data_IF_066830099904
#
_entry.id   IF_066830099904
#
_cell.length_a   1.000
_cell.length_b   1.000
_cell.length_c   1.000
_cell.angle_alpha   90.00
_cell.angle_beta   90.00
_cell.angle_gamma   90.00
#
_symmetry.space_group_name_H-M   'P 1'
#
loop_
_entity.id
_entity.type
_entity.pdbx_description
1 polymer ?
#
# COMPACT_ATOMS: atom_id res chain seq x y z
N UNK A 1 -17.06 10.50 23.62
CA UNK A 1 -17.88 10.66 22.77
C UNK A 1 -17.70 9.35 21.45
N UNK A 2 -18.96 9.22 21.07
CA UNK A 2 -18.98 8.06 19.61
C UNK A 2 -19.04 9.05 18.15
N UNK A 3 -18.60 8.60 17.40
CA UNK A 3 -18.23 9.27 16.36
C UNK A 3 -19.05 8.58 15.42
N UNK A 4 -19.74 8.60 14.37
CA UNK A 4 -20.40 8.02 13.40
C UNK A 4 -19.54 7.52 12.31
N UNK A 5 -19.94 6.52 11.26
CA UNK A 5 -19.18 6.13 10.46
C UNK A 5 -18.89 7.14 9.61
N UNK A 6 -20.37 8.03 9.36
CA UNK A 6 -20.30 9.04 8.12
C UNK A 6 -19.33 9.97 8.73
N UNK A 7 -18.84 10.51 9.65
CA UNK A 7 -18.24 11.72 10.27
C UNK A 7 -16.62 11.10 10.52
N UNK A 8 -16.62 9.64 10.40
CA UNK A 8 -15.24 8.85 10.77
C UNK A 8 -14.53 8.89 9.47
N UNK A 9 -15.05 8.81 8.16
CA UNK A 9 -14.55 8.73 7.01
C UNK A 9 -14.06 10.01 6.32
N UNK A 10 -13.75 10.89 7.42
CA UNK A 10 -13.22 12.21 6.81
C UNK A 10 -11.93 12.03 8.05
N UNK A 11 -11.38 11.05 8.38
CA UNK A 11 -10.10 10.53 8.88
C UNK A 11 -9.86 9.33 8.24
N UNK A 12 -10.08 8.76 7.23
CA UNK A 12 -9.54 7.48 6.24
C UNK A 12 -8.86 7.78 5.38
N UNK A 13 -7.38 7.27 5.67
CA UNK A 13 -6.70 7.43 3.96
C UNK A 13 -6.60 6.38 3.68
N UNK A 14 -5.72 6.60 2.11
CA UNK A 14 -5.50 5.16 1.32
C UNK A 14 -6.42 4.22 0.90
N UNK A 15 -7.35 4.77 0.73
CA UNK A 15 -9.02 4.28 0.25
C UNK A 15 -9.40 5.16 -1.36
N UNK A 16 -10.05 4.09 -1.90
CA UNK A 16 -10.76 4.76 -3.25
C UNK A 16 -11.78 4.77 -2.57
N UNK A 17 -12.68 4.37 -1.90
CA UNK A 17 -14.30 4.68 -1.82
C UNK A 17 -14.53 3.61 -0.12
N UNK A 18 -15.17 4.13 0.41
CA UNK A 18 -15.29 3.76 1.82
C UNK A 18 -17.09 3.49 1.32
N UNK A 19 -17.09 2.06 1.81
CA UNK A 19 -19.07 1.90 1.78
C UNK A 19 -19.08 1.54 3.24
N UNK A 20 -20.47 1.70 3.33
CA UNK A 20 -21.13 1.52 5.28
C UNK A 20 -21.75 0.44 4.74
N UNK A 21 -21.70 -0.44 5.42
CA UNK A 21 -22.56 -1.75 5.11
C UNK A 21 -22.85 -2.74 6.25
N UNK A 22 -23.96 -3.15 6.41
CA UNK A 22 -24.49 -3.59 7.87
C UNK A 22 -23.67 -2.62 9.03
N UNK A 23 -23.81 -1.85 9.00
CA UNK A 23 -23.26 -0.83 10.48
C UNK A 23 -21.29 -0.72 10.13
N UNK A 24 -21.01 -1.33 9.90
CA UNK A 24 -19.57 -1.38 9.07
C UNK A 24 -18.72 -0.38 8.06
N UNK A 25 -18.01 0.24 8.90
CA UNK A 25 -17.26 1.01 7.66
C UNK A 25 -16.66 -0.04 6.71
N UNK A 26 -16.60 -0.12 5.59
CA UNK A 26 -15.32 -0.97 4.33
C UNK A 26 -14.73 -0.09 4.06
N UNK A 27 -13.22 -0.69 3.51
CA UNK A 27 -12.37 0.10 2.39
C UNK A 27 -12.30 -0.31 1.62
N UNK A 28 -12.15 0.52 0.50
CA UNK A 28 -12.30 -0.70 -0.63
C UNK A 28 -10.73 0.42 -1.92
N UNK A 29 -10.08 -0.38 -2.74
CA UNK A 29 -8.72 0.34 -2.79
C UNK A 29 -8.87 0.21 -4.71
N UNK A 30 -9.96 -0.48 -4.75
CA UNK A 30 -10.87 -0.57 -6.71
C UNK A 30 -11.92 0.00 -6.86
N UNK A 31 -11.97 0.44 -8.04
CA UNK A 31 -13.36 0.48 -8.58
C UNK A 31 -14.11 -0.84 -9.05
N UNK A 32 -15.34 -0.44 -9.62
CA UNK A 32 -16.33 -1.38 -9.67
C UNK A 32 -15.79 -2.11 -10.78
N UNK A 33 -15.20 -1.76 -11.99
CA UNK A 33 -14.51 -2.75 -13.00
C UNK A 33 -13.41 -3.27 -13.23
N UNK A 34 -12.84 -2.39 -12.29
CA UNK A 34 -11.37 -3.38 -12.12
C UNK A 34 -12.03 -4.62 -11.16
N UNK A 35 -12.55 -4.50 -9.84
CA UNK A 35 -13.10 -5.77 -9.49
C UNK A 35 -13.57 -6.80 -10.21
N UNK A 36 -14.31 -6.46 -10.97
CA UNK A 36 -15.02 -7.29 -12.09
C UNK A 36 -13.91 -7.97 -12.90
N UNK A 37 -13.52 -7.32 -13.34
CA UNK A 37 -12.04 -7.87 -14.16
C UNK A 37 -11.15 -8.88 -12.92
N UNK A 38 -11.04 -8.50 -12.22
CA UNK A 38 -10.05 -9.24 -11.11
C UNK A 38 -10.93 -10.64 -11.15
N UNK A 39 -12.02 -11.01 -10.75
CA UNK A 39 -13.12 -11.78 -10.20
C UNK A 39 -13.34 -12.62 -11.60
N UNK A 40 -13.27 -11.93 -12.66
CA UNK A 40 -13.17 -12.93 -13.79
C UNK A 40 -11.95 -13.16 -14.59
N UNK A 41 -10.24 -12.53 -13.93
CA UNK A 41 -9.01 -12.89 -14.21
C UNK A 41 -8.59 -14.55 -13.41
N UNK A 42 -9.48 -14.39 -11.76
CA UNK A 42 -8.60 -14.70 -11.21
C UNK A 42 -9.33 -14.82 -9.55
N UNK A 43 -10.71 -15.77 -9.95
CA UNK A 43 -11.86 -15.44 -8.62
C UNK A 43 -10.46 -15.70 -6.62
N UNK A 44 -9.96 -16.58 -7.31
CA UNK A 44 -9.50 -17.11 -6.06
C UNK A 44 -7.79 -16.74 -5.55
N UNK A 45 -7.61 -16.27 -5.87
CA UNK A 45 -5.79 -15.46 -5.88
C UNK A 45 -5.75 -13.76 -5.96
N UNK A 46 -6.20 -13.39 -6.79
CA UNK A 46 -5.79 -11.94 -6.95
C UNK A 46 -6.80 -11.04 -6.43
N UNK A 47 -8.08 -11.22 -6.94
CA UNK A 47 -10.18 -11.20 -6.03
C UNK A 47 -9.97 -11.36 -4.95
N UNK A 48 -9.51 -12.02 -4.02
CA UNK A 48 -9.50 -12.35 -2.60
C UNK A 48 -8.20 -10.70 -2.21
N UNK A 49 -7.50 -10.68 -2.51
CA UNK A 49 -5.93 -9.97 -2.04
C UNK A 49 -6.44 -8.50 -2.67
N UNK A 50 -7.16 -8.24 -3.74
CA UNK A 50 -7.56 -6.59 -4.16
C UNK A 50 -9.00 -6.28 -2.94
N UNK A 51 -9.04 -6.85 -1.86
CA UNK A 51 -9.96 -6.16 -1.16
C UNK A 51 -9.52 -6.39 0.46
N UNK A 52 -7.81 -6.25 0.41
CA UNK A 52 -7.41 -6.44 1.94
C UNK A 52 -6.47 -5.07 2.05
N UNK A 53 -6.56 -4.73 3.09
CA UNK A 53 -6.80 -3.12 4.00
C UNK A 53 -5.16 -2.43 3.65
N UNK A 54 -4.57 -2.80 2.71
CA UNK A 54 -3.09 -2.22 2.32
C UNK A 54 -2.86 -0.90 2.53
N UNK A 55 -2.32 -0.38 3.15
CA UNK A 55 -1.95 0.89 4.16
C UNK A 55 -3.50 1.87 4.20
N UNK A 56 -4.49 1.28 4.48
CA UNK A 56 -5.28 1.73 4.92
C UNK A 56 -5.09 2.49 6.28
N UNK A 57 -5.24 3.89 6.71
CA UNK A 57 -5.09 4.55 7.74
C UNK A 57 -6.43 4.58 8.22
N UNK A 58 -6.57 5.40 9.38
CA UNK A 58 -7.21 6.19 10.36
C UNK A 58 -5.91 7.40 11.08
N UNK A 59 -5.93 8.52 10.49
CA UNK A 59 -5.40 9.98 11.27
C UNK A 59 -5.79 11.06 11.41
N UNK A 60 -5.78 11.46 12.78
CA UNK A 60 -6.07 12.41 13.41
C UNK A 60 -5.54 13.36 13.97
N UNK A 61 -5.64 14.89 14.69
CA UNK A 61 -5.03 15.01 15.68
C UNK A 61 -5.95 15.44 16.68
N UNK A 62 -5.55 15.17 18.07
CA UNK A 62 -6.29 14.89 18.87
C UNK A 62 -5.56 15.25 20.56
N UNK A 63 -6.19 15.36 21.32
CA UNK A 63 -6.32 15.62 22.65
C UNK A 63 -6.58 14.45 23.44
N UNK A 64 -7.15 13.60 23.07
CA UNK A 64 -7.63 12.38 23.40
C UNK A 64 -6.85 11.67 24.21
N UNK A 65 -6.82 10.76 25.58
CA UNK A 65 -6.04 10.12 25.85
C UNK A 65 -6.42 8.51 25.63
N UNK A 66 -7.76 8.05 25.31
CA UNK A 66 -8.36 7.20 24.80
C UNK A 66 -9.05 7.04 23.27
N UNK A 67 -8.62 5.77 22.73
CA UNK A 67 -9.67 5.63 21.21
C UNK A 67 -10.00 4.28 21.53
N UNK A 68 -11.14 3.60 21.16
CA UNK A 68 -11.91 2.14 20.08
C UNK A 68 -12.83 2.22 19.65
N UNK A 69 -12.52 0.92 18.80
CA UNK A 69 -13.53 0.64 17.83
C UNK A 69 -13.94 -0.66 17.74
N UNK A 70 -15.38 -1.35 17.78
CA UNK A 70 -15.71 -2.23 17.05
C UNK A 70 -14.91 -2.55 15.73
N UNK A 71 -14.28 -4.12 15.40
CA UNK A 71 -14.21 -4.24 14.05
C UNK A 71 -14.77 -5.97 13.56
N UNK A 72 -14.80 -6.00 12.24
CA UNK A 72 -14.57 -7.40 11.89
C UNK A 72 -13.55 -7.72 10.39
N UNK A 73 -13.30 -8.79 10.68
CA UNK A 73 -12.29 -9.36 9.91
C UNK A 73 -12.90 -10.28 8.56
N UNK A 74 -13.03 -9.90 7.14
CA UNK A 74 -14.19 -10.76 6.52
C UNK A 74 -12.91 -11.45 5.90
N UNK A 75 -11.81 -11.21 5.64
CA UNK A 75 -11.13 -12.40 4.84
C UNK A 75 -9.90 -12.29 5.01
N UNK A 76 -8.87 -13.20 5.10
CA UNK A 76 -7.68 -13.19 5.72
C UNK A 76 -6.79 -13.83 4.47
N UNK A 77 -5.54 -13.07 4.07
CA UNK A 77 -4.30 -13.24 3.24
C UNK A 77 -3.39 -14.40 4.67
N UNK A 78 -2.85 -13.38 5.24
CA UNK A 78 -2.12 -13.46 6.11
C UNK A 78 -2.08 -12.50 7.85
N UNK A 79 -1.45 -12.83 8.66
CA UNK A 79 -1.79 -12.24 10.34
C UNK A 79 -0.73 -11.28 10.16
N UNK A 80 -0.84 -9.92 9.99
CA UNK A 80 0.26 -8.79 10.23
C UNK A 80 -0.21 -8.08 11.67
N UNK A 81 -1.18 -7.19 12.15
CA UNK A 81 -1.03 -6.10 12.76
C UNK A 81 -1.53 -4.80 12.74
N UNK A 82 -2.31 -4.80 13.54
CA UNK A 82 -3.08 -3.20 13.78
C UNK A 82 -2.09 -2.63 14.48
N UNK A 83 -1.45 -0.94 13.91
CA UNK A 83 -0.84 -0.74 14.69
C UNK A 83 -1.08 0.85 14.74
N UNK A 84 -0.65 1.41 16.34
CA UNK A 84 -1.13 2.65 16.57
C UNK A 84 0.32 3.00 16.80
N UNK A 85 0.39 4.29 16.07
CA UNK A 85 1.16 5.54 16.39
C UNK A 85 1.07 7.29 16.84
N UNK A 86 1.52 7.04 17.45
CA UNK A 86 1.84 8.58 17.93
C UNK A 86 2.95 9.65 17.47
N UNK A 87 2.65 10.82 16.93
CA UNK A 87 3.97 11.50 16.56
C UNK A 87 4.80 10.78 15.49
N UNK A 88 4.15 9.99 14.68
CA UNK A 88 4.85 8.89 13.44
C UNK A 88 5.91 7.92 14.70
N UNK A 89 5.48 7.74 15.51
CA UNK A 89 6.57 6.67 16.48
C UNK A 89 5.90 5.43 16.78
N UNK A 90 5.93 4.19 16.30
CA UNK A 90 5.13 3.27 17.16
C UNK A 90 4.61 3.09 18.27
N UNK A 91 3.77 2.75 18.85
CA UNK A 91 3.13 3.23 20.36
C UNK A 91 2.79 1.78 20.96
N UNK A 92 1.75 1.00 20.04
CA UNK A 92 1.24 0.11 20.30
C UNK A 92 0.96 -0.71 19.00
N UNK A 93 0.98 -1.91 19.54
CA UNK A 93 0.94 -3.09 18.09
C UNK A 93 -0.35 -3.65 18.85
N UNK A 94 -0.78 -4.49 17.83
CA UNK A 94 -1.56 -5.60 17.87
C UNK A 94 -1.57 -6.51 17.19
N UNK A 95 -0.89 -7.79 17.60
CA UNK A 95 -1.16 -8.82 16.22
C UNK A 95 -2.30 -9.59 15.76
N UNK A 96 -2.35 -9.58 14.66
CA UNK A 96 -3.94 -10.35 14.02
C UNK A 96 -3.91 -11.38 14.07
N UNK A 97 -2.68 -12.06 14.53
CA UNK A 97 -3.12 -13.46 14.55
C UNK A 97 -3.86 -13.82 16.34
N UNK A 98 -3.71 -12.91 16.99
CA UNK A 98 -4.28 -12.37 18.19
C UNK A 98 -6.41 -12.06 18.16
N UNK A 99 -6.34 -11.53 17.29
CA UNK A 99 -7.63 -11.04 17.02
C UNK A 99 -8.73 -12.18 16.31
N UNK A 100 -9.74 -12.11 17.40
CA UNK A 100 -11.02 -13.19 16.56
C UNK A 100 -11.41 -12.28 15.45
N UNK A 101 -12.75 -13.01 15.09
CA UNK A 101 -13.17 -12.50 13.64
C UNK A 101 -13.79 -11.23 14.02
N UNK A 102 -14.37 -11.28 15.22
CA UNK A 102 -14.63 -9.76 15.29
C UNK A 102 -14.64 -9.63 16.86
N UNK A 103 -14.48 -7.92 17.28
CA UNK A 103 -13.90 -7.98 18.60
C UNK A 103 -14.07 -6.08 18.80
N UNK A 104 -13.17 -5.59 19.65
CA UNK A 104 -13.20 -4.21 20.32
C UNK A 104 -11.98 -4.47 20.49
N UNK A 105 -11.15 -3.12 19.82
CA UNK A 105 -9.88 -3.14 20.18
C UNK A 105 -10.08 -1.25 20.48
N UNK A 106 -8.84 -1.10 21.80
CA UNK A 106 -9.12 -0.35 22.60
C UNK A 106 -7.81 0.40 23.06
N UNK A 107 -7.09 1.41 22.83
CA UNK A 107 -5.74 1.73 23.13
C UNK A 107 -5.74 2.95 24.01
N UNK A 108 -4.89 3.15 24.88
CA UNK A 108 -4.90 4.15 25.78
C UNK A 108 -3.43 5.20 24.92
N UNK A 109 -3.26 6.22 25.14
CA UNK A 109 -2.22 7.31 24.34
C UNK A 109 -2.14 8.49 25.28
N UNK A 110 -0.99 8.89 24.90
CA UNK A 110 -0.54 9.89 26.18
C UNK A 110 -1.36 10.64 26.13
N UNK A 111 -0.91 12.03 26.82
CA UNK A 111 -1.24 13.43 27.12
C UNK A 111 -1.19 14.32 26.12
N UNK A 112 -1.82 15.21 25.98
CA UNK A 112 -1.52 16.45 25.32
C UNK A 112 -1.90 16.20 23.46
N UNK A 113 -1.63 17.56 22.99
CA UNK A 113 -1.86 17.26 21.60
C UNK A 113 -0.88 16.60 20.90
N UNK A 114 -1.49 15.79 20.09
CA UNK A 114 -0.62 14.80 19.38
C UNK A 114 -1.39 14.16 17.48
N UNK A 115 -0.57 13.66 16.93
CA UNK A 115 -1.38 13.22 15.74
C UNK A 115 -0.72 11.71 15.85
N UNK A 116 -2.75 11.11 15.85
CA UNK A 116 -2.49 9.67 15.70
C UNK A 116 -2.76 8.83 14.48
N UNK A 117 -2.18 7.68 14.29
CA UNK A 117 -2.08 6.98 13.29
C UNK A 117 -2.03 5.88 13.23
N UNK A 118 -3.69 4.97 13.05
CA UNK A 118 -3.96 3.69 13.14
C UNK A 118 -3.66 3.01 11.79
N UNK A 119 -3.05 2.27 11.88
CA UNK A 119 -2.70 1.59 10.66
C UNK A 119 -3.10 -0.11 10.70
N UNK A 120 -4.18 -0.39 9.43
CA UNK A 120 -4.91 -1.52 9.32
C UNK A 120 -4.17 -2.60 8.62
N UNK A 121 -4.39 -3.84 8.89
CA UNK A 121 -3.72 -4.86 8.27
C UNK A 121 -3.55 -4.79 6.63
N UNK A 122 -2.27 -5.28 6.55
CA UNK A 122 -2.20 -5.14 5.23
C UNK A 122 -2.77 -6.11 4.55
N UNK A 123 -2.51 -7.75 4.98
CA UNK A 123 -2.71 -8.99 4.38
C UNK A 123 -4.40 -9.74 4.79
N UNK A 124 -5.43 -8.36 4.94
CA UNK A 124 -6.46 -8.70 5.89
C UNK A 124 -7.34 -7.51 5.50
N UNK A 125 -9.08 -7.96 5.01
CA UNK A 125 -10.22 -7.27 5.01
C UNK A 125 -10.87 -6.95 5.97
N UNK A 126 -10.26 -5.72 7.03
CA UNK A 126 -11.23 -5.34 8.14
C UNK A 126 -12.30 -4.14 7.90
N UNK A 127 -13.56 -4.15 8.55
CA UNK A 127 -13.74 -3.28 8.53
C UNK A 127 -14.06 -2.94 10.29
N UNK A 128 -14.60 -1.40 10.12
CA UNK A 128 -14.90 -1.29 11.57
C UNK A 128 -16.12 -0.47 12.09
N UNK A 129 -16.76 -0.35 13.10
CA UNK A 129 -18.10 0.57 13.43
C UNK A 129 -17.66 1.11 14.78
N UNK A 130 -18.65 1.96 15.51
CA UNK A 130 -18.29 2.55 16.27
C UNK A 130 -17.23 2.77 17.22
N UNK A 131 -16.67 3.80 16.57
CA UNK A 131 -15.60 4.61 16.45
C UNK A 131 -15.50 5.16 17.58
N UNK A 132 -15.18 5.35 18.97
CA UNK A 132 -14.83 6.21 20.52
C UNK A 132 -13.76 6.68 20.80
N UNK A 133 -13.67 8.02 21.35
CA UNK A 133 -12.77 8.84 21.59
C UNK A 133 -13.14 10.01 22.86
N UNK A 134 -12.52 10.22 23.71
CA UNK A 134 -12.80 11.35 24.60
C UNK A 134 -12.80 12.68 24.57
N UNK A 135 -11.93 12.94 23.02
CA UNK A 135 -11.84 15.05 23.18
C UNK A 135 -11.86 14.99 21.14
N UNK A 136 -12.36 15.92 20.98
CA UNK A 136 -12.77 15.88 19.22
C UNK A 136 -11.54 15.95 18.44
N UNK A 137 -12.08 15.14 16.93
CA UNK A 137 -10.79 15.11 16.14
C UNK A 137 -10.31 16.15 15.23
N UNK A 138 -9.02 16.35 14.95
CA UNK A 138 -8.74 17.44 13.84
C UNK A 138 -8.53 16.86 12.50
N UNK A 139 -8.67 16.68 11.85
CA UNK A 139 -8.17 16.34 10.24
C UNK A 139 -6.56 16.55 9.73
N UNK A 140 -6.18 15.56 9.62
CA UNK A 140 -4.67 15.67 8.82
C UNK A 140 -4.68 16.33 7.79
N UNK A 141 -3.76 17.12 6.82
CA UNK A 141 -3.36 17.64 5.89
C UNK A 141 -2.62 16.76 4.72
N UNK A 142 -2.91 16.34 3.86
CA UNK A 142 -2.13 15.69 3.12
C UNK A 142 -1.31 16.51 2.04
N UNK A 143 -0.02 16.41 1.62
CA UNK A 143 0.32 16.60 0.33
C UNK A 143 0.11 16.35 -1.24
N UNK A 144 -0.55 15.40 -1.42
CA UNK A 144 -0.04 15.10 -2.67
C UNK A 144 -1.42 13.62 -2.69
N UNK A 145 -2.09 13.81 -3.55
CA UNK A 145 -3.06 12.21 -3.70
C UNK A 145 -1.60 11.35 -5.07
N UNK A 146 -1.21 10.58 -4.62
CA UNK A 146 -0.28 9.31 -5.35
C UNK A 146 -1.06 7.50 -5.34
N UNK A 147 -1.24 7.76 -6.26
CA UNK A 147 -1.58 5.86 -7.29
C UNK A 147 -0.17 5.16 -6.70
N UNK A 148 -0.35 4.42 -5.93
CA UNK A 148 0.78 3.11 -5.82
C UNK A 148 0.36 1.71 -6.49
N UNK A 149 0.81 1.34 -7.55
CA UNK A 149 1.10 0.06 -8.28
C UNK A 149 1.71 -0.77 -8.02
N UNK A 150 0.96 -1.79 -8.13
CA UNK A 150 2.44 -2.98 -7.96
C UNK A 150 2.13 -4.22 -7.28
N UNK A 151 2.72 -5.27 -6.86
CA UNK A 151 3.08 -6.15 -6.35
C UNK A 151 2.54 -7.04 -4.75
N UNK A 152 3.24 -8.23 -4.57
CA UNK A 152 2.98 -8.17 -3.09
C UNK A 152 3.87 -7.61 -2.08
N UNK A 153 4.63 -6.81 -2.88
CA UNK A 153 5.75 -6.18 -2.14
C UNK A 153 5.10 -4.67 -1.94
N UNK A 154 4.26 -4.34 -2.58
CA UNK A 154 3.83 -2.85 -3.11
C UNK A 154 2.72 -3.18 -1.87
N UNK A 155 2.01 -4.56 -2.19
CA UNK A 155 0.73 -4.67 -0.76
C UNK A 155 1.40 -4.19 0.61
N UNK A 156 2.73 -5.38 0.81
CA UNK A 156 3.32 -4.62 1.59
C UNK A 156 4.02 -6.16 2.32
N UNK A 157 3.49 -7.31 1.63
CA UNK A 157 3.78 -8.77 2.17
C UNK A 157 5.10 -9.10 3.40
N UNK A 158 5.27 -9.94 4.10
CA UNK A 158 6.66 -10.01 4.57
C UNK A 158 7.62 -9.18 5.65
N UNK A 159 6.88 -7.95 5.82
CA UNK A 159 6.85 -6.84 7.07
C UNK A 159 6.19 -7.55 8.26
N UNK A 160 5.03 -8.52 8.46
CA UNK A 160 4.43 -8.29 9.35
C UNK A 160 3.75 -7.60 10.65
N UNK A 161 4.37 -6.31 10.38
CA UNK A 161 4.26 -5.16 10.95
C UNK A 161 3.92 -4.01 10.19
N UNK A 162 2.15 -3.92 9.96
CA UNK A 162 1.71 -2.86 8.74
C UNK A 162 2.05 -1.53 8.36
N UNK A 163 2.81 -1.00 9.51
CA UNK A 163 3.10 0.69 9.74
C UNK A 163 4.71 0.33 9.13
N UNK A 164 5.50 -0.77 9.43
CA UNK A 164 7.05 -1.14 8.59
C UNK A 164 6.67 -1.28 7.07
N UNK A 165 6.06 -1.21 6.63
CA UNK A 165 5.64 -1.69 4.74
C UNK A 165 6.71 -0.37 4.13
N UNK A 166 7.49 -0.18 3.34
CA UNK A 166 8.03 0.59 2.50
C UNK A 166 7.58 1.85 2.52
N UNK A 167 6.31 1.25 1.81
CA UNK A 167 5.20 2.19 1.07
C UNK A 167 4.61 3.15 2.61
N UNK A 168 4.65 2.53 3.50
CA UNK A 168 3.99 2.96 5.18
C UNK A 168 5.22 3.99 5.63
N UNK A 169 6.62 3.28 6.09
CA UNK A 169 8.02 3.98 5.99
C UNK A 169 7.81 5.34 5.18
N UNK A 170 7.94 5.37 3.64
CA UNK A 170 7.99 6.48 2.59
C UNK A 170 6.55 7.48 3.19
N UNK A 171 5.74 7.09 3.09
CA UNK A 171 4.64 8.07 3.31
C UNK A 171 4.73 8.55 5.02
N UNK A 172 5.23 7.99 5.74
CA UNK A 172 5.58 8.78 7.07
C UNK A 172 6.22 10.45 6.89
N UNK A 173 7.15 10.01 5.93
CA UNK A 173 8.17 11.25 5.32
C UNK A 173 7.21 11.90 4.40
N UNK A 174 6.86 11.78 3.22
CA UNK A 174 6.20 11.99 2.41
C UNK A 174 5.30 13.24 2.54
N UNK A 175 3.86 12.40 3.31
CA UNK A 175 2.88 12.44 4.08
C UNK A 175 2.24 12.88 2.33
N UNK A 176 2.02 11.97 1.79
CA UNK A 176 0.83 12.00 0.54
C UNK A 176 -0.22 11.10 1.11
N UNK A 177 -1.28 11.43 0.23
CA UNK A 177 -2.91 10.69 0.67
C UNK A 177 -2.58 9.42 -0.32
N UNK A 178 -1.94 8.45 -0.26
CA UNK A 178 -1.89 7.41 -0.81
C UNK A 178 -2.99 6.20 -1.34
N UNK A 179 -3.14 5.83 -2.69
CA UNK A 179 -4.04 4.87 -2.71
C UNK A 179 -3.09 3.49 -3.00
N UNK A 180 -3.26 2.52 -2.41
CA UNK A 180 -2.29 1.67 -2.41
C UNK A 180 -2.92 0.20 -3.12
N UNK A 181 -2.83 0.04 -4.61
CA UNK A 181 -3.10 -1.02 -5.51
C UNK A 181 -2.38 -1.92 -5.70
N UNK A 182 -1.74 -2.27 -4.62
CA UNK A 182 -0.77 -3.45 -4.64
C UNK A 182 -1.39 -4.61 -4.31
N UNK A 183 -1.29 -5.82 -5.30
CA UNK A 183 -2.03 -7.35 -5.13
C UNK A 183 -0.66 -8.33 -5.17
N UNK A 184 -1.09 -9.10 -4.04
CA UNK A 184 0.16 -10.08 -4.16
C UNK A 184 0.19 -10.80 -5.45
N UNK A 185 1.36 -11.52 -6.04
CA UNK A 185 1.86 -12.20 -7.00
C UNK A 185 1.24 -11.37 -8.19
N UNK A 186 0.98 -9.93 -8.35
CA UNK A 186 0.49 -9.50 -9.34
C UNK A 186 1.28 -9.26 -10.58
N UNK A 187 0.97 -8.51 -11.56
CA UNK A 187 1.57 -8.59 -13.24
C UNK A 187 1.46 -7.40 -13.27
N UNK A 188 2.19 -6.98 -14.93
CA UNK A 188 2.23 -5.96 -15.49
C UNK A 188 0.89 -6.27 -16.48
N UNK A 189 -0.67 -5.73 -15.74
CA UNK A 189 -1.37 -6.21 -16.63
C UNK A 189 -2.23 -5.57 -17.02
N UNK A 190 -1.91 -4.85 -18.52
CA UNK A 190 -2.71 -3.75 -19.04
C UNK A 190 -3.94 -3.81 -18.27
N UNK A 191 -4.71 -4.78 -18.54
CA UNK A 191 -6.50 -4.84 -18.53
C UNK A 191 -6.45 -4.63 -17.25
N UNK A 192 -6.35 -4.72 -16.35
CA UNK A 192 -6.45 -2.97 -14.67
C UNK A 192 -6.72 -2.39 -14.74
N UNK A 193 -5.89 -1.56 -16.16
CA UNK A 193 -5.94 0.08 -16.33
C UNK A 193 -7.54 0.59 -16.68
N UNK A 194 -7.98 1.10 -15.64
CA UNK A 194 -9.18 1.95 -15.63
C UNK A 194 -9.14 3.39 -15.16
N UNK A 195 -10.02 3.72 -15.97
CA UNK A 195 -10.16 5.13 -15.84
C UNK A 195 -10.93 5.16 -14.26
N UNK A 196 -10.57 5.67 -13.03
CA UNK A 196 -11.29 5.59 -11.72
C UNK A 196 -12.32 6.81 -11.76
N UNK A 197 -13.59 6.94 -11.58
CA UNK A 197 -14.40 8.01 -11.65
C UNK A 197 -14.30 8.70 -10.65
N UNK A 198 -14.18 9.78 -10.12
CA UNK A 198 -14.15 10.84 -8.79
C UNK A 198 -12.75 10.59 -8.63
N UNK A 199 -11.50 10.07 -8.78
CA UNK A 199 -10.52 10.42 -8.91
C UNK A 199 -9.08 10.30 -10.22
N UNK A 200 -8.36 11.33 -10.01
CA UNK A 200 -7.57 11.45 -10.22
C UNK A 200 -6.19 11.98 -9.31
N UNK A 201 -4.97 10.69 -9.89
CA UNK A 201 -3.93 11.15 -9.23
C UNK A 201 -3.37 12.26 -9.35
N UNK A 202 -1.84 12.73 -8.40
CA UNK A 202 -1.54 13.73 -8.79
C UNK A 202 0.06 13.22 -9.33
N UNK A 203 0.34 12.28 -9.04
CA UNK A 203 1.25 10.99 -9.01
C UNK A 203 1.01 9.71 -9.11
N UNK A 204 1.80 9.08 -9.59
CA UNK A 204 1.48 7.70 -9.63
C UNK A 204 2.96 7.04 -9.41
N UNK A 205 3.03 5.82 -8.78
CA UNK A 205 4.20 4.88 -8.34
C UNK A 205 3.96 3.94 -8.56
N UNK A 206 4.99 3.18 -9.64
CA UNK A 206 4.15 1.79 -10.29
C UNK A 206 5.83 0.91 -10.17
N UNK A 207 5.70 -0.36 -9.32
CA UNK A 207 6.31 -1.32 -8.78
C UNK A 207 6.31 -2.29 -9.50
N UNK A 208 6.90 -3.47 -10.26
CA UNK A 208 6.15 -4.96 -10.89
C UNK A 208 7.37 -5.31 -11.81
N UNK A 209 7.05 -6.58 -11.63
CA UNK A 209 8.13 -7.25 -12.61
C UNK A 209 8.70 -8.54 -11.88
N UNK A 210 8.86 -8.41 -10.66
CA UNK A 210 9.57 -9.57 -10.36
C UNK A 210 8.53 -11.14 -9.86
N UNK A 211 7.46 -11.00 -10.37
CA UNK A 211 6.55 -12.28 -10.08
C UNK A 211 6.47 -12.59 -11.62
N UNK A 212 7.32 -12.34 -12.82
CA UNK A 212 6.90 -12.25 -14.22
C UNK A 212 8.04 -12.17 -15.06
N UNK A 213 9.69 -11.96 -14.57
CA UNK A 213 10.58 -11.43 -15.42
C UNK A 213 11.06 -12.29 -15.92
N UNK A 214 10.53 -13.77 -15.94
CA UNK A 214 10.39 -14.88 -17.00
C UNK A 214 9.67 -15.08 -17.59
N UNK A 215 8.62 -14.49 -17.61
CA UNK A 215 7.39 -14.78 -19.12
C UNK A 215 8.10 -14.76 -20.35
N UNK A 216 7.83 -15.22 -21.32
CA UNK A 216 7.97 -15.38 -22.35
C UNK A 216 7.79 -13.72 -23.14
N UNK A 217 6.39 -13.48 -22.78
CA UNK A 217 5.71 -12.24 -23.36
C UNK A 217 6.06 -11.01 -22.43
N UNK A 218 7.38 -10.94 -21.72
CA UNK A 218 7.44 -10.05 -20.72
C UNK A 218 7.86 -8.85 -21.24
N UNK A 219 8.50 -8.28 -22.24
CA UNK A 219 8.89 -7.21 -23.04
C UNK A 219 7.18 -6.66 -23.53
N UNK A 220 5.75 -7.36 -24.10
CA UNK A 220 4.84 -7.14 -24.43
C UNK A 220 3.56 -7.01 -23.19
N UNK A 221 3.98 -7.40 -22.23
CA UNK A 221 3.07 -7.02 -21.46
C UNK A 221 4.02 -5.60 -20.38
N UNK A 222 4.99 -5.23 -20.36
CA UNK A 222 5.23 -4.21 -19.99
C UNK A 222 4.91 -3.08 -20.87
N UNK A 223 5.24 -3.39 -22.32
CA UNK A 223 5.10 -2.47 -22.73
C UNK A 223 3.46 -1.81 -22.86
N UNK A 224 2.19 -2.67 -23.45
CA UNK A 224 1.12 -2.67 -23.18
C UNK A 224 0.65 -1.80 -21.82
N UNK A 225 0.94 -1.99 -20.41
CA UNK A 225 1.15 -1.74 -19.11
C UNK A 225 1.17 0.02 -19.58
N UNK A 226 2.62 0.58 -19.94
CA UNK A 226 2.56 1.50 -19.62
C UNK A 226 2.31 2.14 -21.10
N UNK A 227 1.53 1.77 -22.47
CA UNK A 227 0.80 2.48 -23.36
C UNK A 227 -0.90 2.73 -22.69
N UNK A 228 -1.23 1.89 -21.76
CA UNK A 228 -2.64 2.53 -21.69
C UNK A 228 -2.21 2.90 -20.17
N UNK A 229 -1.34 2.87 -19.35
CA UNK A 229 -0.96 3.98 -18.11
C UNK A 229 -1.01 5.27 -18.85
N UNK A 230 -0.60 5.33 -19.88
CA UNK A 230 -0.13 6.92 -20.56
C UNK A 230 -1.40 7.07 -21.15
N UNK A 231 -2.03 6.50 -21.89
CA UNK A 231 -3.76 6.45 -22.36
C UNK A 231 -4.33 7.03 -21.29
N UNK A 232 -4.47 6.34 -20.45
CA UNK A 232 -5.57 7.01 -19.23
C UNK A 232 -5.20 7.93 -18.54
N UNK A 233 -4.16 8.16 -17.95
CA UNK A 233 -3.05 9.05 -17.16
C UNK A 233 -2.26 10.40 -17.73
N UNK A 234 -2.02 10.22 -18.94
CA UNK A 234 -1.25 11.08 -19.82
C UNK A 234 0.12 11.63 -19.03
N UNK A 235 0.13 12.89 -18.80
CA UNK A 235 1.34 13.24 -18.46
C UNK A 235 1.70 13.15 -17.00
N UNK A 236 0.84 12.61 -16.29
CA UNK A 236 0.46 12.60 -15.16
C UNK A 236 2.04 12.01 -14.64
N UNK A 237 2.47 13.04 -13.58
CA UNK A 237 4.09 12.12 -13.13
C UNK A 237 4.22 10.80 -12.78
N UNK A 238 5.14 9.81 -13.42
CA UNK A 238 5.43 8.48 -12.73
C UNK A 238 6.55 8.17 -12.50
N UNK A 239 6.78 7.30 -11.09
CA UNK A 239 7.74 6.85 -11.10
C UNK A 239 7.77 5.50 -11.01
N UNK A 240 8.90 4.97 -11.91
CA UNK A 240 8.68 3.73 -11.79
C UNK A 240 9.93 2.76 -11.22
N UNK A 241 9.53 2.13 -9.84
CA UNK A 241 10.89 1.69 -9.44
C UNK A 241 10.93 -0.49 -10.36
N UNK A 242 12.55 -0.35 -10.67
CA UNK A 242 12.40 -1.75 -11.01
C UNK A 242 12.48 -3.25 -9.95
N UNK A 243 12.38 -4.39 -10.22
CA UNK A 243 12.41 -5.28 -9.16
C UNK A 243 13.72 -5.09 -8.49
N UNK A 244 13.10 -5.22 -7.38
CA UNK A 244 14.37 -4.93 -6.45
C UNK A 244 15.23 -6.73 -6.35
N UNK A 245 16.70 -6.26 -5.28
CA UNK A 245 17.31 -7.58 -5.18
C UNK A 245 16.66 -8.54 -4.52
N UNK A 246 16.35 -9.83 -4.61
CA UNK A 246 15.89 -11.44 -4.17
C UNK A 246 16.53 -12.01 -4.52
N UNK A 247 16.92 -12.90 -3.26
CA UNK A 247 18.10 -14.34 -2.90
C UNK A 247 17.21 -15.79 -2.39
N UNK A 248 15.67 -15.60 -3.14
CA UNK A 248 15.02 -16.87 -2.47
C UNK A 248 15.60 -17.78 -3.50
N UNK A 249 15.42 -19.13 -3.25
CA UNK A 249 14.96 -20.54 -4.44
C UNK A 249 14.25 -20.09 -5.83
N UNK A 250 15.29 -20.68 -6.94
CA UNK A 250 14.88 -20.32 -8.12
C UNK A 250 14.64 -19.10 -9.11
N UNK A 251 15.35 -17.83 -7.84
CA UNK A 251 15.82 -16.56 -8.61
C UNK A 251 16.74 -16.99 -9.77
N UNK A 252 16.53 -16.10 -10.57
CA UNK A 252 17.61 -15.74 -11.75
C UNK A 252 18.25 -13.87 -11.70
N UNK A 253 18.65 -13.60 -11.01
CA UNK A 253 19.48 -12.69 -10.88
C UNK A 253 19.77 -12.10 -12.04
N UNK A 254 20.28 -12.23 -13.06
CA UNK A 254 21.04 -11.92 -14.16
C UNK A 254 19.63 -11.60 -15.53
N UNK A 255 18.68 -12.66 -15.35
CA UNK A 255 17.58 -12.42 -15.87
C UNK A 255 16.57 -11.14 -15.28
N UNK A 256 16.67 -11.28 -14.10
CA UNK A 256 16.13 -10.16 -12.73
C UNK A 256 16.64 -8.81 -13.33
N UNK A 257 18.07 -8.82 -13.43
CA UNK A 257 18.88 -7.35 -13.61
C UNK A 257 18.56 -7.24 -15.60
N UNK A 258 18.77 -7.67 -16.24
CA UNK A 258 18.14 -7.55 -17.33
C UNK A 258 17.02 -7.41 -17.45
N UNK A 259 15.47 -7.91 -16.83
CA UNK A 259 14.13 -7.12 -16.72
C UNK A 259 14.22 -6.15 -16.27
N UNK A 260 14.47 -5.41 -14.89
CA UNK A 260 15.13 -3.92 -15.19
C UNK A 260 15.60 -3.30 -15.52
N UNK A 261 16.78 -3.65 -16.53
CA UNK A 261 16.97 -2.65 -17.74
C UNK A 261 15.99 -2.61 -18.76
N UNK A 262 15.31 -3.36 -18.93
CA UNK A 262 14.25 -3.30 -20.21
C UNK A 262 12.99 -2.52 -20.04
N UNK A 263 12.40 -2.54 -18.69
CA UNK A 263 11.86 -1.39 -18.41
C UNK A 263 12.04 -0.30 -17.98
N UNK A 264 13.32 0.08 -17.51
CA UNK A 264 13.98 1.38 -17.93
C UNK A 264 14.27 1.69 -19.19
N UNK A 265 14.21 1.06 -20.50
CA UNK A 265 14.45 1.35 -21.89
C UNK A 265 13.06 1.34 -22.49
N UNK A 266 11.73 0.34 -21.90
CA UNK A 266 10.75 0.78 -22.44
C UNK A 266 9.92 2.59 -21.73
N UNK A 267 10.46 2.38 -20.23
CA UNK A 267 10.00 3.50 -19.84
C UNK A 267 10.22 4.96 -20.31
N UNK A 268 11.92 5.04 -21.03
CA UNK A 268 12.55 5.98 -21.52
C UNK A 268 12.05 7.09 -22.14
N UNK A 269 10.78 5.74 -23.12
CA UNK A 269 9.91 6.74 -24.32
C UNK A 269 9.04 7.00 -23.68
N UNK A 270 8.59 7.81 -22.36
CA UNK A 270 7.68 8.66 -21.56
C UNK A 270 8.70 9.89 -21.16
N UNK A 271 8.43 11.20 -21.51
CA UNK A 271 8.60 11.88 -20.62
C UNK A 271 8.62 12.21 -19.58
N UNK A 272 7.24 11.80 -19.25
CA UNK A 272 6.98 12.37 -17.71
C UNK A 272 7.26 10.54 -16.58
N UNK A 273 7.90 10.13 -17.10
CA UNK A 273 8.38 8.85 -16.32
C UNK A 273 9.42 8.30 -15.90
N UNK A 274 10.08 8.45 -14.53
CA UNK A 274 11.10 8.80 -14.10
C UNK A 274 11.26 7.33 -13.49
N UNK A 275 12.63 6.52 -13.85
CA UNK A 275 12.72 5.33 -13.44
C UNK A 275 13.81 5.08 -12.29
N UNK A 276 13.78 4.56 -10.94
CA UNK A 276 14.89 4.02 -10.59
C UNK A 276 14.87 2.48 -10.20
N UNK A 277 16.25 2.49 -10.17
CA UNK A 277 16.72 1.24 -9.88
C UNK A 277 16.81 0.19 -8.47
N UNK A 278 15.41 -0.58 -8.66
CA UNK A 278 15.20 -1.06 -7.04
C UNK A 278 16.76 -1.87 -6.77
N UNK A 279 17.53 -2.02 -7.12
CA UNK A 279 18.59 -3.15 -6.21
C UNK A 279 19.47 -1.94 -5.77
N UNK A 280 18.91 -0.04 -6.24
CA UNK A 280 19.76 0.60 -5.42
C UNK A 280 19.05 0.58 -3.78
N UNK A 281 18.14 -0.13 -3.69
CA UNK A 281 16.65 0.65 -2.76
C UNK A 281 17.12 -0.30 -1.44
N UNK A 282 17.44 -1.52 -1.73
CA UNK A 282 17.34 -2.41 -0.14
C UNK A 282 19.01 -3.02 -0.35
N UNK A 283 19.74 -3.37 0.53
CA UNK A 283 20.89 -4.28 0.90
C UNK A 283 20.69 -5.36 0.19
N UNK A 284 21.65 -5.82 -0.55
CA UNK A 284 21.87 -7.75 -0.70
C UNK A 284 21.87 -8.48 -0.10
N UNK A 285 21.40 -8.71 1.09
CA UNK A 285 21.72 -9.34 2.19
C UNK A 285 20.38 -10.09 2.51
N UNK A 286 20.30 -11.08 2.73
CA UNK A 286 19.34 -12.44 3.03
C UNK A 286 18.62 -11.63 4.20
N UNK A 287 19.26 -10.88 5.26
CA UNK A 287 18.63 -10.28 6.30
C UNK A 287 17.55 -9.54 6.54
N UNK A 288 17.68 -8.95 5.22
CA UNK A 288 16.76 -7.61 4.75
C UNK A 288 15.36 -8.29 4.01
N UNK A 289 15.41 -9.64 4.05
CA UNK A 289 14.41 -10.08 3.61
C UNK A 289 13.59 -11.24 4.91
N UNK A 290 12.16 -11.86 4.21
CA UNK A 290 11.42 -12.61 5.22
C UNK A 290 11.68 -13.85 4.28
N UNK A 291 11.49 -14.31 3.03
CA UNK A 291 11.76 -15.70 2.35
C UNK A 291 12.95 -15.31 1.29
N UNK A 292 13.58 -14.63 0.99
CA UNK A 292 14.80 -14.56 0.48
C UNK A 292 13.90 -13.04 -1.00
N UNK A 293 12.42 -12.87 -0.84
CA UNK A 293 11.49 -12.08 -1.96
C UNK A 293 11.53 -10.89 -1.12
N UNK A 294 10.33 -11.04 -0.51
CA UNK A 294 10.18 -10.42 0.38
C UNK A 294 10.59 -9.49 1.38
N UNK A 295 10.73 -7.83 1.22
CA UNK A 295 11.53 -7.29 2.62
C UNK A 295 10.60 -7.35 3.71
N UNK A 296 11.95 -7.85 4.76
CA UNK A 296 11.16 -7.93 6.45
C UNK A 296 11.02 -6.32 6.36
N UNK A 297 10.50 -6.07 7.99
CA UNK A 297 10.32 -4.71 8.35
C UNK A 297 11.64 -3.84 8.38
N UNK A 298 13.11 -4.91 8.76
CA UNK A 298 14.32 -3.88 8.48
C UNK A 298 14.56 -3.73 6.92
N UNK A 299 14.52 -4.51 6.17
CA UNK A 299 14.33 -4.43 4.44
C UNK A 299 13.60 -3.63 4.25
N UNK A 300 12.27 -3.48 4.80
CA UNK A 300 11.47 -2.03 4.21
C UNK A 300 11.73 -0.79 4.76
N UNK A 301 12.20 -0.80 5.93
CA UNK A 301 12.60 0.56 6.38
C UNK A 301 13.56 1.31 5.85
N UNK A 302 15.07 -0.04 5.37
CA UNK A 302 15.98 1.00 4.34
C UNK A 302 15.47 0.93 2.81
N UNK A 303 14.32 0.37 2.17
CA UNK A 303 13.75 0.35 0.97
C UNK A 303 13.19 2.08 1.29
N UNK A 304 12.01 2.50 2.10
CA UNK A 304 11.05 3.62 2.02
C UNK A 304 12.41 4.63 2.34
N UNK A 305 13.07 4.55 2.96
CA UNK A 305 14.04 5.67 3.26
C UNK A 305 14.91 6.29 1.53
N UNK A 306 15.58 5.47 1.55
CA UNK A 306 16.04 5.51 0.05
C UNK A 306 15.20 5.42 -0.83
N UNK A 307 14.16 5.11 -0.95
CA UNK A 307 13.28 5.91 -1.88
C UNK A 307 12.72 6.86 -1.91
N UNK A 308 12.65 7.50 -0.81
CA UNK A 308 12.21 9.04 -0.54
C UNK A 308 13.68 9.71 -0.22
N UNK A 309 14.57 9.52 -0.38
CA UNK A 309 16.06 10.25 -0.84
C UNK A 309 16.08 10.70 -2.24
N UNK A 310 15.69 9.25 -3.31
CA UNK A 310 15.34 9.29 -4.76
C UNK A 310 14.01 10.22 -5.03
N UNK A 311 12.96 10.17 -4.46
CA UNK A 311 12.07 10.70 -4.34
C UNK A 311 12.58 12.28 -4.36
N UNK A 312 12.99 13.04 -3.56
CA UNK A 312 13.56 14.25 -3.02
C UNK A 312 14.75 14.51 -4.43
N UNK A 313 15.48 13.50 -4.60
CA UNK A 313 16.54 14.38 -5.64
C UNK A 313 16.03 14.71 -6.76
N UNK A 314 15.04 13.74 -7.11
CA UNK A 314 14.52 13.75 -8.51
C UNK A 314 13.33 14.86 -8.47
N UNK A 315 12.96 15.52 -7.14
CA UNK A 315 11.96 16.56 -7.02
C UNK A 315 10.77 15.69 -7.32
N UNK A 316 10.67 14.69 -7.47
CA UNK A 316 9.22 13.67 -7.70
C UNK A 316 8.14 14.45 -7.34
#
# INVERSE_FOLDING_TARGET
MKISNKSLQKYVYGVYQTKIEKGYLGFYHYDDKQMDYLLNRDASFWYPRSKFSSSVTLEFKTQSTFISFDYKIVEVGSYDSVDVYVNSFPYQIVKADELEKKGTLSFSLPEGEKKVTVYFPIDLNIQIKNFVTEQPLKKVKKSHKVLWLGDSITQGYGTFLTGETYVNVANRVLNYDILNQGIGGYIFDSKILTKMDGYTPEKIIVSFGTNHYKADDFLGQVSAYFKQLSAIYKDIKTLVITPIFRCDDGSDLEKLKWAGKEIERICSQYSNVTVVNGFTLVPHLAQYYFDGLHPNALGANYYGRNLVEFIKKVKF
#
